data_IF_654691103334
#
_entry.id   IF_654691103334
#
_cell.length_a   1.000
_cell.length_b   1.000
_cell.length_c   1.000
_cell.angle_alpha   90.00
_cell.angle_beta   90.00
_cell.angle_gamma   90.00
#
_symmetry.space_group_name_H-M   'P 1'
#
loop_
_entity.id
_entity.type
_entity.pdbx_description
1 polymer ?
#
# COMPACT_ATOMS: atom_id res chain seq x y z
N UNK A 1 -19.78 -54.66 -13.72
CA UNK A 1 -18.65 -53.94 -13.23
C UNK A 1 -18.57 -52.29 -13.21
N UNK A 2 -19.39 -51.69 -13.78
CA UNK A 2 -19.68 -50.21 -14.04
C UNK A 2 -19.79 -49.40 -13.07
N UNK A 3 -20.75 -49.09 -12.39
CA UNK A 3 -21.30 -48.30 -11.10
C UNK A 3 -20.06 -48.13 -10.41
N UNK A 4 -19.61 -48.80 -10.02
CA UNK A 4 -18.58 -48.54 -8.35
C UNK A 4 -17.57 -48.34 -8.97
N UNK A 5 -17.02 -48.20 -10.57
CA UNK A 5 -16.08 -47.17 -10.92
C UNK A 5 -15.92 -46.05 -11.22
N UNK A 6 -17.28 -45.78 -11.79
CA UNK A 6 -17.67 -44.36 -12.12
C UNK A 6 -17.52 -43.50 -10.98
N UNK A 7 -18.29 -44.05 -9.62
CA UNK A 7 -18.71 -43.32 -8.45
C UNK A 7 -17.23 -43.31 -8.03
N UNK A 8 -16.35 -44.34 -8.13
CA UNK A 8 -14.88 -44.11 -7.30
C UNK A 8 -14.14 -43.12 -8.24
N UNK A 9 -14.32 -42.94 -9.67
CA UNK A 9 -14.00 -41.98 -10.23
C UNK A 9 -14.75 -40.72 -9.80
N UNK A 10 -15.55 -40.45 -9.95
CA UNK A 10 -15.85 -39.34 -9.58
C UNK A 10 -16.16 -38.91 -8.57
N UNK A 11 -16.06 -39.53 -7.24
CA UNK A 11 -15.63 -39.31 -5.99
C UNK A 11 -14.21 -38.38 -6.31
N UNK A 12 -12.92 -39.14 -6.31
CA UNK A 12 -11.58 -38.81 -6.85
C UNK A 12 -11.34 -37.53 -7.86
N UNK A 13 -12.42 -37.40 -8.65
CA UNK A 13 -12.06 -35.60 -9.30
C UNK A 13 -12.98 -34.47 -8.05
N UNK A 14 -13.73 -34.96 -7.65
CA UNK A 14 -14.73 -33.97 -6.59
C UNK A 14 -13.54 -33.81 -5.06
N UNK A 15 -12.65 -34.56 -4.92
CA UNK A 15 -11.42 -34.81 -3.59
C UNK A 15 -10.31 -33.34 -4.65
N UNK A 16 -9.97 -34.05 -6.33
CA UNK A 16 -8.92 -33.01 -6.93
C UNK A 16 -9.19 -32.11 -6.32
N UNK A 17 -10.55 -31.61 -7.37
CA UNK A 17 -11.10 -29.94 -7.52
C UNK A 17 -11.06 -29.34 -6.37
N UNK A 18 -11.46 -30.11 -4.84
CA UNK A 18 -11.44 -29.63 -3.24
C UNK A 18 -9.93 -29.09 -3.31
N UNK A 19 -9.18 -29.82 -3.18
CA UNK A 19 -7.82 -29.39 -2.89
C UNK A 19 -7.30 -28.46 -3.78
N UNK A 20 -7.42 -27.84 -4.87
CA UNK A 20 -7.39 -26.94 -6.23
C UNK A 20 -8.03 -26.06 -5.84
N UNK A 21 -9.09 -25.78 -4.67
CA UNK A 21 -9.99 -24.54 -4.27
C UNK A 21 -9.03 -23.65 -2.71
N UNK A 22 -8.08 -24.22 -2.38
CA UNK A 22 -7.52 -23.52 -1.26
C UNK A 22 -6.90 -22.52 -1.50
N UNK A 23 -7.69 -21.00 -1.75
CA UNK A 23 -7.92 -20.01 -1.42
C UNK A 23 -6.49 -19.31 -1.55
N UNK A 24 -6.26 -18.44 -2.57
CA UNK A 24 -5.18 -17.69 -2.55
C UNK A 24 -6.05 -16.07 -1.92
N UNK A 25 -6.87 -16.17 -1.05
CA UNK A 25 -6.65 -14.70 0.31
C UNK A 25 -5.43 -14.10 -0.07
N UNK A 26 -5.10 -13.32 -0.54
CA UNK A 26 -3.97 -12.15 -0.47
C UNK A 26 -4.22 -11.23 0.98
N UNK A 27 -3.71 -12.06 1.86
CA UNK A 27 -3.35 -11.67 3.17
C UNK A 27 -3.03 -10.20 3.44
N UNK A 28 -3.47 -9.26 3.53
CA UNK A 28 -3.02 -8.04 3.85
C UNK A 28 -2.22 -8.18 4.92
N UNK A 29 -0.84 -7.69 4.97
CA UNK A 29 -0.39 -7.97 5.96
C UNK A 29 -0.17 -7.19 6.98
N UNK A 30 -0.43 -7.76 8.51
CA UNK A 30 -0.53 -6.89 9.32
C UNK A 30 0.46 -6.12 9.82
N UNK A 31 0.05 -4.73 9.70
CA UNK A 31 1.11 -3.39 9.57
C UNK A 31 0.94 -2.61 8.26
N UNK A 32 0.16 -2.40 7.77
CA UNK A 32 -0.29 -1.87 6.33
C UNK A 32 -1.48 -1.23 6.52
N UNK A 33 -2.14 -0.26 7.85
CA UNK A 33 -2.95 0.52 7.50
C UNK A 33 -2.60 1.87 7.02
N UNK A 34 -3.89 2.33 6.33
CA UNK A 34 -3.55 3.63 5.85
C UNK A 34 -3.08 4.42 6.84
N UNK A 35 -2.07 5.77 6.84
CA UNK A 35 -2.03 6.79 7.64
C UNK A 35 -2.75 8.29 6.98
N UNK A 36 -4.09 8.23 8.17
CA UNK A 36 -4.80 9.65 8.21
C UNK A 36 -3.78 10.86 8.87
N UNK A 37 -3.44 11.85 8.18
CA UNK A 37 -2.54 13.18 8.41
C UNK A 37 -3.99 14.28 8.32
N UNK A 38 -4.25 14.96 9.57
CA UNK A 38 -4.93 16.00 9.68
C UNK A 38 -4.11 17.02 9.18
N UNK A 39 -5.07 18.32 8.40
CA UNK A 39 -4.43 19.48 8.40
C UNK A 39 -5.56 20.42 8.87
N UNK A 40 -4.74 21.58 9.44
CA UNK A 40 -5.81 22.72 9.97
C UNK A 40 -6.15 23.66 8.63
N UNK A 41 -5.16 23.76 8.01
CA UNK A 41 -5.14 24.90 6.42
C UNK A 41 -5.65 23.89 5.01
N UNK A 42 -5.44 22.73 5.22
CA UNK A 42 -5.88 22.26 3.73
C UNK A 42 -6.64 20.44 4.23
N UNK A 43 -7.11 20.25 3.21
CA UNK A 43 -7.79 18.86 3.44
C UNK A 43 -6.77 17.50 3.74
N UNK A 44 -7.64 16.86 4.61
CA UNK A 44 -6.59 15.55 4.73
C UNK A 44 -6.30 14.91 3.84
N UNK A 45 -4.99 14.24 4.52
CA UNK A 45 -4.18 13.45 3.74
C UNK A 45 -4.31 11.89 4.15
N UNK A 46 -4.65 11.02 3.44
CA UNK A 46 -4.69 9.79 3.79
C UNK A 46 -3.52 8.94 3.07
N UNK A 47 -2.49 8.81 3.45
CA UNK A 47 -1.06 8.04 3.01
C UNK A 47 -1.35 6.22 2.93
N UNK A 48 -1.37 5.66 2.08
CA UNK A 48 -1.74 4.56 1.27
C UNK A 48 -0.37 3.57 1.61
N UNK A 49 -0.16 2.68 2.09
CA UNK A 49 0.83 1.86 2.55
C UNK A 49 0.97 0.56 1.07
N UNK A 50 -0.47 0.41 0.39
CA UNK A 50 -0.41 -0.61 -0.69
C UNK A 50 -0.17 0.30 -2.00
N UNK A 51 -0.63 1.57 -1.76
CA UNK A 51 0.03 2.29 -2.96
C UNK A 51 1.56 2.55 -3.42
N UNK A 52 2.32 2.72 -1.83
CA UNK A 52 3.63 2.85 -1.88
C UNK A 52 4.22 1.68 -2.07
N UNK A 53 4.02 0.54 -1.52
CA UNK A 53 4.22 -0.32 -1.67
C UNK A 53 4.23 -1.25 -3.55
N UNK A 54 3.43 -0.95 -3.98
CA UNK A 54 3.55 -1.46 -5.43
C UNK A 54 4.48 -0.49 -5.96
N UNK A 55 5.35 0.16 -5.73
CA UNK A 55 6.34 0.79 -6.29
C UNK A 55 7.46 -0.12 -6.71
N UNK A 56 7.99 -0.19 -7.57
CA UNK A 56 9.50 -1.07 -7.87
C UNK A 56 10.42 -1.24 -7.23
N UNK A 57 10.65 -2.37 -5.95
CA UNK A 57 11.89 -2.26 -5.03
C UNK A 57 11.49 -1.24 -4.18
N UNK A 58 10.40 -1.06 -3.70
CA UNK A 58 10.23 -0.74 -2.33
C UNK A 58 9.46 -1.79 -1.26
N UNK A 59 10.36 -1.41 -0.20
CA UNK A 59 10.71 -2.27 1.14
C UNK A 59 10.43 -1.54 2.43
N UNK A 60 9.85 -1.94 3.22
CA UNK A 60 9.40 -1.50 4.30
C UNK A 60 10.86 -0.43 5.15
N UNK A 61 12.18 -0.73 5.01
CA UNK A 61 12.69 -0.21 5.24
C UNK A 61 13.58 0.85 4.35
N UNK A 62 12.67 0.84 3.16
CA UNK A 62 13.05 1.91 2.69
C UNK A 62 12.45 3.27 3.07
N UNK A 63 11.73 3.57 3.88
CA UNK A 63 10.84 4.15 4.37
C UNK A 63 11.28 4.19 5.74
N UNK A 64 11.38 2.87 6.52
CA UNK A 64 11.28 3.14 8.16
C UNK A 64 12.93 2.57 8.52
N UNK A 65 13.48 2.84 9.78
CA UNK A 65 13.11 4.40 10.24
C UNK A 65 13.41 5.52 10.05
N UNK A 66 14.13 5.72 8.82
CA UNK A 66 14.89 6.48 8.76
C UNK A 66 14.06 7.75 8.10
N UNK A 67 12.97 7.39 7.63
CA UNK A 67 11.94 8.68 6.80
C UNK A 67 11.30 8.46 7.77
N UNK A 68 10.10 7.93 8.38
CA UNK A 68 9.25 7.92 8.87
C UNK A 68 9.71 6.79 10.43
N UNK A 69 9.23 7.08 11.49
CA UNK A 69 8.94 6.20 12.90
C UNK A 69 7.92 4.94 12.42
N UNK A 70 7.85 3.51 12.95
CA UNK A 70 6.92 3.02 12.89
C UNK A 70 6.00 3.20 13.34
N UNK A 71 5.77 4.38 14.54
CA UNK A 71 4.57 4.79 14.78
C UNK A 71 4.09 6.16 14.33
N UNK A 72 2.94 7.13 13.94
CA UNK A 72 2.65 8.24 13.53
C UNK A 72 2.65 9.02 14.74
N UNK A 73 3.78 9.65 14.73
CA UNK A 73 4.94 10.73 15.15
C UNK A 73 5.05 11.85 14.32
N UNK A 74 5.12 11.99 12.93
CA UNK A 74 5.85 12.96 11.97
C UNK A 74 4.42 14.06 11.99
N UNK A 75 5.02 15.44 12.79
CA UNK A 75 4.36 16.60 12.57
C UNK A 75 4.54 16.80 11.37
N UNK A 76 4.31 16.64 9.97
CA UNK A 76 4.59 17.65 8.79
C UNK A 76 3.82 18.91 8.59
N UNK A 77 4.86 19.64 8.25
CA UNK A 77 4.30 20.77 8.18
C UNK A 77 4.61 21.54 6.58
N UNK A 78 4.15 22.66 6.08
CA UNK A 78 3.92 23.17 4.32
C UNK A 78 5.59 23.29 3.85
N UNK A 79 6.66 23.47 4.89
CA UNK A 79 7.85 23.77 4.81
C UNK A 79 8.73 22.23 4.72
N UNK A 80 8.10 21.09 4.99
CA UNK A 80 8.67 20.34 4.94
C UNK A 80 8.70 19.31 3.49
N UNK A 81 7.70 20.08 2.87
CA UNK A 81 7.85 19.62 1.47
C UNK A 81 8.36 20.48 0.52
N UNK A 82 9.28 20.91 0.55
CA UNK A 82 10.54 21.38 -0.27
C UNK A 82 11.49 20.86 0.53
N UNK A 83 11.80 20.38 1.60
CA UNK A 83 13.25 20.18 2.21
C UNK A 83 13.59 18.18 1.61
N UNK A 84 13.97 17.67 3.06
CA UNK A 84 14.35 16.26 2.96
C UNK A 84 13.64 15.46 3.47
N UNK A 85 12.48 15.63 4.23
CA UNK A 85 11.94 14.83 5.15
C UNK A 85 11.05 14.38 4.35
N UNK A 86 10.01 13.32 5.19
CA UNK A 86 9.36 13.00 5.10
C UNK A 86 8.42 12.43 3.65
N UNK A 87 7.67 13.15 2.80
CA UNK A 87 7.02 13.27 1.25
C UNK A 87 7.98 13.73 0.75
N UNK A 88 8.87 14.12 1.20
CA UNK A 88 9.23 15.54 0.05
C UNK A 88 10.22 15.55 -0.92
N UNK A 89 10.68 16.21 -1.91
CA UNK A 89 11.56 15.94 -2.96
C UNK A 89 12.88 15.22 -2.81
N UNK A 90 13.36 15.94 -2.08
CA UNK A 90 14.49 14.82 -2.09
C UNK A 90 14.34 13.36 -0.83
N UNK A 91 13.42 13.16 -0.90
CA UNK A 91 12.91 11.79 -0.38
C UNK A 91 12.71 11.23 -1.43
N UNK A 92 11.35 11.41 -2.18
CA UNK A 92 11.04 10.37 -3.57
C UNK A 92 9.81 11.20 -4.74
N UNK A 93 8.97 12.44 -4.12
CA UNK A 93 8.12 13.48 -4.39
C UNK A 93 8.92 14.89 -5.39
N UNK A 94 9.88 14.31 -6.05
CA UNK A 94 11.09 15.31 -6.84
C UNK A 94 10.17 16.16 -8.41
N UNK A 95 9.08 15.13 -8.85
CA UNK A 95 8.51 15.52 -9.55
C UNK A 95 9.12 14.00 -11.13
N UNK A 96 10.19 13.53 -10.26
CA UNK A 96 10.53 12.83 -11.26
C UNK A 96 10.48 11.28 -10.96
N UNK A 97 10.73 10.90 -9.78
CA UNK A 97 10.24 9.28 -9.34
C UNK A 97 9.16 9.30 -8.79
N UNK A 98 8.07 10.29 -8.52
CA UNK A 98 7.02 10.32 -8.29
C UNK A 98 6.65 12.24 -8.57
N UNK A 99 5.19 12.09 -8.52
CA UNK A 99 4.53 13.14 -8.79
C UNK A 99 4.85 14.78 -7.69
N UNK A 100 5.49 15.71 -8.08
CA UNK A 100 5.86 16.98 -7.31
C UNK A 100 5.15 17.08 -5.87
N UNK A 101 5.19 18.06 -5.45
CA UNK A 101 5.03 18.54 -4.34
C UNK A 101 4.81 20.26 -4.21
N UNK A 102 5.08 20.70 -5.34
CA UNK A 102 5.55 21.96 -5.47
C UNK A 102 4.34 22.56 -6.53
N UNK A 103 4.02 21.82 -7.41
CA UNK A 103 2.66 22.37 -8.30
C UNK A 103 1.06 22.32 -7.53
N UNK A 104 0.37 23.47 -7.85
CA UNK A 104 -0.51 23.47 -6.88
C UNK A 104 -1.45 22.49 -7.52
N UNK A 105 -1.66 22.13 -8.56
CA UNK A 105 -2.35 21.07 -9.53
C UNK A 105 -2.06 19.53 -8.82
N UNK A 106 -0.72 19.90 -8.03
CA UNK A 106 -0.35 18.46 -7.42
C UNK A 106 -1.33 18.15 -5.59
N UNK A 107 -1.14 19.51 -5.39
CA UNK A 107 -1.78 19.34 -3.98
C UNK A 107 -3.37 18.58 -4.10
N UNK A 108 -4.37 18.55 -4.99
CA UNK A 108 -5.66 17.62 -4.76
C UNK A 108 -4.96 16.26 -4.95
N UNK A 109 -3.67 15.61 -4.97
CA UNK A 109 -3.54 14.00 -5.35
C UNK A 109 -3.27 13.55 -3.83
N UNK A 110 -3.28 14.15 -3.02
CA UNK A 110 -2.62 14.36 -1.41
C UNK A 110 -3.45 14.90 -0.36
N UNK A 111 -4.20 15.99 -1.02
CA UNK A 111 -5.03 17.00 0.09
C UNK A 111 -6.58 16.54 -0.22
N UNK A 112 -7.01 15.76 0.03
CA UNK A 112 -8.35 15.39 -0.26
C UNK A 112 -9.62 16.30 0.69
N UNK A 113 -10.45 17.04 0.15
CA UNK A 113 -11.79 17.69 0.88
C UNK A 113 -12.74 16.60 0.98
#
# INVERSE_FOLDING_TARGET
>A
MGNKFWRILIVSVCIVCFVTSGVAFAQKKAGERDVKYESKTAGAVLFSHEKHMKVPNTKCNACHTKIFKMKKEAAITKEDHSGDKFCAAAVCHDGKKSFGMKAEADCAKCHKK
#
